data_IF_019886834712
#
_entry.id   IF_019886834712
#
_cell.length_a   1.000
_cell.length_b   1.000
_cell.length_c   1.000
_cell.angle_alpha   90.00
_cell.angle_beta   90.00
_cell.angle_gamma   90.00
#
_symmetry.space_group_name_H-M   'P 1'
#
loop_
_entity.id
_entity.type
_entity.pdbx_description
1 polymer ?
#
# COMPACT_ATOMS: atom_id res chain seq x y z
N UNK A 1 51.74 33.41 -47.22
CA UNK A 1 50.42 33.35 -47.17
C UNK A 1 50.37 32.29 -46.14
N UNK A 2 50.26 31.90 -45.12
CA UNK A 2 49.80 31.01 -43.68
C UNK A 2 48.75 31.37 -43.20
N UNK A 3 47.93 30.41 -43.14
CA UNK A 3 46.47 30.70 -42.12
C UNK A 3 46.57 29.58 -41.74
N UNK A 4 46.32 30.11 -40.37
CA UNK A 4 46.61 29.31 -38.97
C UNK A 4 44.99 28.53 -38.31
N UNK A 5 44.78 27.16 -38.76
CA UNK A 5 43.28 26.64 -38.43
C UNK A 5 43.21 26.57 -36.86
N UNK A 6 42.29 27.26 -35.88
CA UNK A 6 42.07 27.15 -34.68
C UNK A 6 41.22 26.21 -34.58
N UNK A 7 41.28 24.69 -34.54
CA UNK A 7 40.25 23.95 -34.19
C UNK A 7 39.26 23.99 -32.79
N UNK A 8 37.88 24.38 -33.38
CA UNK A 8 36.87 24.67 -32.01
C UNK A 8 37.20 23.14 -31.28
N UNK A 9 37.78 22.73 -30.36
CA UNK A 9 37.59 21.40 -29.52
C UNK A 9 35.87 21.45 -28.71
N UNK A 10 34.63 21.62 -29.44
CA UNK A 10 33.03 21.48 -28.57
C UNK A 10 32.95 20.52 -27.85
N UNK A 11 33.52 20.97 -26.12
CA UNK A 11 33.41 20.26 -24.83
C UNK A 11 31.75 20.14 -24.94
N UNK A 12 31.29 18.81 -25.60
CA UNK A 12 30.11 18.41 -25.43
C UNK A 12 29.62 17.98 -23.71
N UNK A 13 29.57 19.18 -22.80
CA UNK A 13 28.60 19.20 -21.29
C UNK A 13 27.39 18.22 -21.61
N UNK A 14 27.63 16.87 -21.51
CA UNK A 14 26.12 16.31 -21.08
C UNK A 14 25.22 16.64 -19.99
N UNK A 15 24.48 17.78 -20.35
CA UNK A 15 22.96 17.95 -19.29
C UNK A 15 22.37 16.40 -19.81
N UNK A 16 22.37 16.18 -18.44
CA UNK A 16 21.51 15.08 -18.52
C UNK A 16 20.07 15.58 -17.88
N UNK A 17 19.58 16.08 -19.26
CA UNK A 17 18.11 16.30 -18.85
C UNK A 17 17.20 14.88 -18.29
N UNK A 18 16.17 15.61 -17.76
CA UNK A 18 15.41 14.47 -17.05
C UNK A 18 14.68 13.79 -18.41
N UNK A 19 15.27 12.24 -19.00
CA UNK A 19 14.85 11.80 -19.51
C UNK A 19 14.08 10.49 -19.16
N UNK A 20 12.34 10.14 -19.40
CA UNK A 20 11.78 9.31 -19.77
C UNK A 20 12.53 8.38 -20.71
N UNK A 21 13.26 6.86 -20.05
CA UNK A 21 13.62 5.78 -21.00
C UNK A 21 12.62 5.06 -21.48
N UNK A 22 12.00 4.32 -22.61
CA UNK A 22 11.55 3.43 -22.68
C UNK A 22 12.61 2.13 -22.44
N UNK A 23 11.67 1.27 -21.58
CA UNK A 23 12.19 0.19 -21.31
C UNK A 23 11.47 -1.03 -21.84
N UNK A 24 12.60 -1.95 -22.24
CA UNK A 24 12.13 -3.48 -22.92
C UNK A 24 12.99 -4.36 -22.27
N UNK A 25 12.64 -5.85 -22.38
CA UNK A 25 13.22 -6.58 -21.87
C UNK A 25 14.81 -6.84 -21.20
N UNK A 26 15.45 -5.95 -22.34
CA UNK A 26 16.97 -6.46 -22.73
C UNK A 26 17.59 -5.36 -21.88
N UNK A 27 17.09 -4.20 -21.37
CA UNK A 27 17.66 -3.00 -20.98
C UNK A 27 16.69 -3.02 -19.18
N UNK A 28 15.95 -3.15 -18.80
CA UNK A 28 14.78 -3.26 -17.54
C UNK A 28 15.66 -4.16 -16.64
N UNK A 29 16.37 -4.79 -16.77
CA UNK A 29 16.84 -4.84 -15.17
C UNK A 29 18.52 -4.11 -14.91
N UNK A 30 19.21 -3.85 -16.13
CA UNK A 30 20.07 -2.64 -15.37
C UNK A 30 19.52 -1.20 -15.35
N UNK A 31 18.28 -0.74 -15.71
CA UNK A 31 17.81 0.38 -15.35
C UNK A 31 17.14 0.22 -13.82
N UNK A 32 16.73 -1.07 -13.19
CA UNK A 32 16.53 -1.08 -11.89
C UNK A 32 17.71 -1.03 -11.33
N UNK A 33 18.84 -1.40 -11.77
CA UNK A 33 20.35 -1.74 -10.44
C UNK A 33 20.98 -0.65 -10.99
N UNK A 34 20.56 0.74 -12.00
CA UNK A 34 21.21 1.88 -12.02
C UNK A 34 20.70 2.74 -11.14
N UNK A 35 19.63 2.86 -10.67
CA UNK A 35 18.57 3.79 -9.96
C UNK A 35 18.52 3.48 -8.24
N UNK A 36 18.20 4.01 -7.49
CA UNK A 36 17.81 3.72 -5.97
C UNK A 36 16.34 3.55 -6.04
N UNK A 37 15.82 4.27 -7.20
CA UNK A 37 14.20 4.61 -6.85
C UNK A 37 14.29 4.84 -8.52
N UNK A 38 12.94 3.46 -9.21
CA UNK A 38 12.57 3.65 -10.68
C UNK A 38 11.12 3.69 -10.63
N UNK A 39 10.65 4.68 -11.54
CA UNK A 39 9.21 5.14 -11.43
C UNK A 39 8.84 4.27 -12.83
N UNK A 40 8.36 3.46 -12.99
CA UNK A 40 7.72 2.73 -14.10
C UNK A 40 6.25 2.82 -14.64
N UNK A 41 6.37 3.91 -15.42
CA UNK A 41 4.92 3.98 -16.70
C UNK A 41 4.46 2.62 -17.38
N UNK A 42 3.52 1.92 -17.20
CA UNK A 42 3.15 0.77 -17.88
C UNK A 42 1.87 1.50 -19.15
N UNK A 43 1.78 1.42 -20.25
CA UNK A 43 1.20 1.84 -20.77
C UNK A 43 0.70 1.31 -22.17
N UNK A 44 -0.39 1.52 -22.87
CA UNK A 44 -0.29 0.93 -24.31
C UNK A 44 -0.43 2.18 -24.92
N UNK A 45 -0.16 2.25 -26.51
CA UNK A 45 -0.52 3.43 -27.35
C UNK A 45 -1.69 3.82 -27.77
N UNK A 46 -3.08 2.82 -27.65
CA UNK A 46 -4.52 3.29 -27.97
C UNK A 46 -5.20 3.85 -27.04
N UNK A 47 -4.43 3.53 -25.66
CA UNK A 47 -4.76 4.22 -24.34
C UNK A 47 -5.39 5.85 -24.40
N UNK A 48 -6.29 5.96 -24.51
CA UNK A 48 -6.38 7.70 -24.40
C UNK A 48 -5.57 8.25 -23.04
N UNK A 49 -5.72 7.26 -22.06
CA UNK A 49 -5.42 7.74 -20.73
C UNK A 49 -3.79 7.61 -20.33
N UNK A 50 -3.13 7.15 -21.13
CA UNK A 50 -1.74 6.74 -21.35
C UNK A 50 -0.97 7.82 -22.14
N UNK A 51 -2.03 8.21 -23.02
CA UNK A 51 -2.19 9.49 -24.39
C UNK A 51 -1.48 10.65 -23.10
N UNK A 52 -2.56 10.69 -22.46
CA UNK A 52 -2.79 11.90 -21.85
C UNK A 52 -1.66 12.17 -20.55
N UNK A 53 -1.19 10.59 -19.93
CA UNK A 53 -0.17 10.77 -18.76
C UNK A 53 0.90 11.31 -19.63
N UNK A 54 1.38 10.97 -20.40
CA UNK A 54 2.44 10.49 -21.76
C UNK A 54 3.59 12.21 -21.65
N UNK A 55 3.39 12.92 -21.87
CA UNK A 55 3.65 14.49 -21.73
C UNK A 55 3.57 15.43 -20.15
N UNK A 56 2.92 14.54 -19.41
CA UNK A 56 2.39 15.03 -17.84
C UNK A 56 4.14 14.61 -17.21
N UNK A 57 4.12 12.82 -17.21
CA UNK A 57 5.21 11.70 -17.18
C UNK A 57 6.47 12.31 -17.65
N UNK A 58 6.44 12.86 -18.23
CA UNK A 58 7.62 14.00 -18.95
C UNK A 58 7.98 14.73 -18.56
N UNK A 59 7.12 15.37 -18.06
CA UNK A 59 7.43 17.02 -17.18
C UNK A 59 8.02 16.70 -15.94
N UNK A 60 7.28 15.68 -15.07
CA UNK A 60 7.53 15.17 -13.94
C UNK A 60 8.64 14.47 -14.20
N UNK A 61 9.61 13.77 -15.28
CA UNK A 61 11.11 13.66 -14.87
C UNK A 61 12.01 15.20 -14.98
N UNK A 62 11.50 15.65 -15.61
CA UNK A 62 12.32 17.22 -15.54
C UNK A 62 12.34 17.92 -14.28
N UNK A 63 11.18 18.12 -13.46
CA UNK A 63 10.89 19.13 -12.37
C UNK A 63 11.26 18.39 -10.87
N UNK A 64 11.77 17.30 -11.11
CA UNK A 64 12.90 16.51 -10.08
C UNK A 64 13.72 16.81 -9.56
N UNK A 65 14.36 17.24 -8.41
CA UNK A 65 15.55 18.12 -7.90
C UNK A 65 16.80 17.69 -8.48
N UNK A 66 17.69 18.70 -9.03
CA UNK A 66 19.21 17.65 -9.38
C UNK A 66 19.72 17.09 -8.76
N UNK A 67 19.78 17.55 -7.35
CA UNK A 67 20.39 16.49 -6.47
C UNK A 67 19.85 15.05 -6.50
N UNK A 68 18.77 14.54 -6.79
CA UNK A 68 18.42 13.73 -6.36
C UNK A 68 18.33 13.38 -7.91
N UNK A 69 18.19 13.38 -8.63
CA UNK A 69 18.09 13.08 -10.36
C UNK A 69 18.87 12.04 -10.97
N UNK A 70 20.08 12.05 -10.23
CA UNK A 70 21.27 10.66 -10.35
C UNK A 70 20.35 9.69 -9.18
N UNK A 71 19.67 9.37 -8.38
CA UNK A 71 19.48 8.15 -7.85
C UNK A 71 18.00 7.84 -8.29
N UNK A 72 17.22 8.48 -9.35
CA UNK A 72 16.01 8.72 -9.50
C UNK A 72 15.72 8.11 -11.19
N UNK A 73 15.16 7.20 -11.76
CA UNK A 73 14.76 7.09 -13.49
C UNK A 73 13.37 6.84 -13.16
N UNK A 74 13.15 7.51 -14.09
CA UNK A 74 11.73 7.32 -14.90
C UNK A 74 11.85 6.36 -16.33
N UNK A 75 11.08 5.72 -16.35
CA UNK A 75 11.04 5.01 -17.72
C UNK A 75 9.41 4.45 -17.62
N UNK A 76 8.87 3.91 -19.14
CA UNK A 76 7.86 3.87 -19.74
C UNK A 76 8.51 2.55 -20.18
N UNK A 77 7.12 1.64 -20.01
CA UNK A 77 7.24 0.27 -20.90
C UNK A 77 5.63 -0.01 -21.63
N UNK A 78 6.17 -0.11 -23.04
CA UNK A 78 4.77 -0.40 -24.12
C UNK A 78 4.33 -1.64 -23.92
N UNK A 79 3.14 -1.85 -23.16
CA UNK A 79 2.54 -3.05 -22.97
C UNK A 79 2.57 -4.19 -24.29
N UNK A 80 2.17 -3.39 -25.04
CA UNK A 80 2.09 -4.07 -26.34
C UNK A 80 2.81 -4.94 -26.80
N UNK A 81 4.05 -4.19 -26.75
CA UNK A 81 5.49 -4.71 -27.19
C UNK A 81 6.35 -5.80 -26.15
N UNK A 82 5.60 -5.89 -24.98
CA UNK A 82 6.56 -6.05 -23.81
C UNK A 82 5.74 -6.53 -22.82
N UNK A 83 4.59 -7.44 -23.45
CA UNK A 83 3.60 -8.86 -22.61
C UNK A 83 4.28 -8.93 -21.86
N UNK A 84 5.43 -9.74 -21.71
CA UNK A 84 6.39 -10.40 -20.78
C UNK A 84 6.49 -10.37 -19.43
N UNK A 85 6.89 -8.46 -19.71
CA UNK A 85 6.98 -7.54 -18.92
C UNK A 85 5.49 -7.06 -17.82
N UNK A 86 4.64 -6.52 -18.57
CA UNK A 86 3.38 -6.34 -18.07
C UNK A 86 2.73 -7.50 -17.11
N UNK A 87 2.99 -8.44 -17.86
CA UNK A 87 2.56 -10.34 -16.69
C UNK A 87 3.26 -10.26 -15.43
N UNK A 88 4.48 -10.18 -15.83
CA UNK A 88 5.40 -10.33 -14.80
C UNK A 88 5.62 -9.07 -13.43
N UNK A 89 4.80 -7.75 -14.07
CA UNK A 89 4.73 -6.96 -13.24
C UNK A 89 2.68 -6.77 -12.52
N UNK A 90 2.19 -7.83 -13.42
CA UNK A 90 0.73 -7.65 -12.90
C UNK A 90 0.03 -6.41 -13.59
N UNK A 91 -0.18 -6.08 -14.82
CA UNK A 91 -0.24 -5.08 -15.24
C UNK A 91 -1.93 -5.28 -15.60
N UNK A 92 -2.99 -4.71 -15.44
CA UNK A 92 -4.09 -5.12 -15.14
C UNK A 92 -5.14 -3.52 -15.42
N UNK A 93 -4.69 -2.74 -16.03
CA UNK A 93 -4.96 -1.09 -16.42
C UNK A 93 -3.86 -0.68 -16.70
N UNK A 94 -4.45 0.39 -17.77
CA UNK A 94 -3.50 1.56 -17.91
C UNK A 94 -4.00 2.92 -18.27
N UNK A 95 -3.11 3.96 -17.99
CA UNK A 95 -1.75 3.85 -17.72
C UNK A 95 -1.41 3.28 -15.98
N UNK A 96 -0.43 2.35 -15.49
CA UNK A 96 -0.07 2.12 -14.22
C UNK A 96 0.96 2.82 -14.56
N UNK A 97 1.26 3.57 -13.01
CA UNK A 97 2.15 4.11 -12.77
C UNK A 97 3.00 3.25 -11.31
N UNK A 98 3.99 1.91 -11.13
CA UNK A 98 4.63 1.18 -10.27
C UNK A 98 6.10 2.28 -10.22
N UNK A 99 6.26 1.89 -8.44
CA UNK A 99 7.50 2.03 -7.97
C UNK A 99 8.90 0.98 -7.75
N UNK A 100 9.69 0.88 -7.93
CA UNK A 100 10.83 0.13 -8.29
C UNK A 100 12.07 0.71 -6.92
N UNK A 101 11.87 0.18 -5.87
CA UNK A 101 12.63 0.78 -4.75
C UNK A 101 14.06 -0.33 -4.23
N UNK A 102 15.48 0.09 -5.18
CA UNK A 102 16.49 -0.50 -4.11
C UNK A 102 16.23 -1.84 -5.19
N UNK A 103 15.95 -2.00 -6.08
CA UNK A 103 15.93 -3.34 -6.55
C UNK A 103 14.47 -4.11 -6.65
N UNK A 104 13.47 -3.63 -5.88
CA UNK A 104 12.57 -4.70 -5.33
C UNK A 104 11.40 -3.70 -5.63
N UNK A 105 10.16 -3.96 -6.12
CA UNK A 105 8.96 -3.58 -6.53
C UNK A 105 7.82 -3.18 -5.16
N UNK A 106 7.91 -1.81 -5.17
CA UNK A 106 7.07 -1.38 -4.06
C UNK A 106 5.61 -2.28 -4.18
N UNK A 107 4.93 -2.47 -3.34
CA UNK A 107 3.33 -2.87 -2.88
C UNK A 107 2.51 -1.49 -3.24
N UNK A 108 2.88 -0.23 -3.48
CA UNK A 108 1.96 0.76 -3.64
C UNK A 108 2.44 0.77 -5.17
N UNK A 109 1.32 1.11 -6.26
CA UNK A 109 1.15 2.04 -6.89
C UNK A 109 0.93 3.34 -6.95
N UNK A 110 1.16 4.33 -7.95
CA UNK A 110 1.18 5.85 -8.03
C UNK A 110 -0.08 5.97 -8.38
N UNK A 111 -1.00 6.30 -7.41
CA UNK A 111 -2.65 6.50 -8.08
C UNK A 111 -3.28 8.00 -7.56
N UNK A 112 -2.04 9.10 -7.11
CA UNK A 112 -2.23 10.30 -7.33
C UNK A 112 -2.79 11.03 -8.12
N UNK A 113 -3.06 12.53 -7.99
CA UNK A 113 -2.81 13.22 -8.93
C UNK A 113 -2.43 12.99 -10.24
N UNK A 114 -2.62 12.89 -11.83
CA UNK A 114 -1.75 12.75 -12.94
C UNK A 114 -1.13 14.51 -13.41
N UNK A 115 -0.72 14.84 -12.24
CA UNK A 115 -0.02 16.52 -12.70
C UNK A 115 1.52 16.23 -12.00
N UNK A 116 2.30 16.83 -12.83
CA UNK A 116 3.77 17.26 -13.21
C UNK A 116 3.92 16.98 -11.63
N UNK A 117 4.05 18.14 -11.17
CA UNK A 117 4.57 18.28 -9.31
C UNK A 117 3.74 16.97 -8.78
N UNK A 118 2.23 17.11 -8.51
CA UNK A 118 1.89 15.74 -7.67
C UNK A 118 2.99 14.04 -7.82
N UNK A 119 3.55 14.32 -9.10
CA UNK A 119 4.30 12.69 -9.13
C UNK A 119 5.63 13.14 -9.11
N UNK A 120 6.48 14.53 -9.05
CA UNK A 120 7.75 14.96 -8.50
C UNK A 120 7.49 15.03 -7.14
N UNK A 121 6.38 15.75 -6.52
CA UNK A 121 6.29 15.37 -4.96
C UNK A 121 6.35 13.88 -4.21
N UNK A 122 5.47 13.63 -4.86
CA UNK A 122 5.55 11.81 -4.25
C UNK A 122 6.93 11.66 -4.52
N UNK A 123 7.51 11.65 -5.69
CA UNK A 123 8.96 10.52 -6.08
C UNK A 123 9.63 11.06 -4.98
N UNK A 124 10.08 12.61 -4.77
CA UNK A 124 10.78 13.29 -3.68
C UNK A 124 10.30 12.66 -2.38
N UNK A 125 9.31 12.02 -2.33
CA UNK A 125 8.46 11.34 -0.68
C UNK A 125 9.07 10.28 -0.41
N UNK A 126 9.31 9.33 -1.79
CA UNK A 126 9.49 8.28 -1.84
C UNK A 126 11.49 8.56 -1.66
N UNK A 127 11.67 9.04 -2.37
CA UNK A 127 13.22 9.22 -1.81
C UNK A 127 13.32 9.20 -0.68
N UNK A 128 13.03 10.09 0.10
CA UNK A 128 13.08 10.51 1.72
C UNK A 128 12.92 9.79 2.52
N UNK A 129 11.65 8.94 2.14
CA UNK A 129 11.68 7.01 2.68
C UNK A 129 12.64 6.38 2.73
N UNK A 130 13.70 6.49 1.93
CA UNK A 130 15.05 5.72 1.43
C UNK A 130 15.17 5.28 3.50
N UNK A 131 15.73 3.96 3.15
CA UNK A 131 16.89 2.81 4.17
C UNK A 131 17.67 4.21 5.42
N UNK A 132 16.94 4.40 6.25
CA UNK A 132 17.97 5.45 7.33
C UNK A 132 18.86 4.57 7.70
N UNK A 133 20.16 4.97 6.86
CA UNK A 133 21.59 5.12 8.08
C UNK A 133 21.66 5.46 9.14
N UNK A 134 21.88 4.25 10.48
CA UNK A 134 21.87 4.89 11.87
C UNK A 134 23.88 4.32 11.73
N UNK A 135 24.08 5.10 12.46
CA UNK A 135 25.82 5.48 13.05
C UNK A 135 25.99 5.09 14.32
N UNK A 136 25.45 6.19 15.09
CA UNK A 136 25.36 5.93 16.76
C UNK A 136 23.81 5.68 17.23
N UNK A 137 24.39 5.48 18.67
CA UNK A 137 22.79 5.21 19.44
C UNK A 137 22.47 6.80 19.33
N UNK A 138 23.34 7.85 19.30
CA UNK A 138 22.36 9.19 19.15
C UNK A 138 21.45 9.13 17.75
N UNK A 139 21.86 8.38 16.84
CA UNK A 139 21.39 8.67 15.41
C UNK A 139 20.30 8.25 15.57
N UNK A 140 20.58 6.99 16.32
CA UNK A 140 18.33 5.82 16.32
C UNK A 140 17.89 7.09 16.85
N UNK A 141 18.26 7.61 17.91
CA UNK A 141 16.88 8.84 18.95
C UNK A 141 16.82 9.67 18.14
N UNK A 142 17.45 10.64 17.39
CA UNK A 142 17.62 11.53 16.75
C UNK A 142 16.42 11.53 15.26
N UNK A 143 16.98 10.18 14.71
CA UNK A 143 15.96 9.91 13.66
C UNK A 143 15.18 9.06 13.79
N UNK A 144 14.88 8.24 14.56
CA UNK A 144 13.62 7.74 14.39
C UNK A 144 12.32 8.64 14.81
N UNK A 145 11.30 8.01 13.36
CA UNK A 145 10.20 8.63 13.62
C UNK A 145 9.42 8.06 14.03
N UNK A 146 9.08 8.39 15.63
CA UNK A 146 7.96 7.97 16.61
C UNK A 146 6.91 8.09 16.34
N UNK A 147 6.39 8.16 15.16
CA UNK A 147 4.91 8.21 14.62
C UNK A 147 4.50 7.56 13.69
N UNK A 148 5.66 6.62 13.30
CA UNK A 148 5.20 5.43 12.60
C UNK A 148 6.01 3.91 13.39
N UNK A 149 5.43 3.25 12.91
CA UNK A 149 5.91 1.69 13.21
C UNK A 149 7.10 1.35 12.61
N UNK A 150 8.24 0.78 12.69
CA UNK A 150 9.54 0.64 12.35
C UNK A 150 10.00 -0.68 12.43
N UNK A 151 11.13 -0.83 11.55
CA UNK A 151 11.96 -2.23 11.74
C UNK A 151 13.12 -1.27 11.54
N UNK A 152 14.13 -2.01 12.68
CA UNK A 152 15.27 -1.58 12.52
C UNK A 152 16.47 -2.63 12.84
N UNK A 153 16.97 -2.76 11.96
CA UNK A 153 18.11 -3.99 11.64
C UNK A 153 19.71 -3.56 11.95
N UNK A 154 20.09 -3.92 13.09
CA UNK A 154 21.51 -3.91 13.57
C UNK A 154 22.26 -5.21 13.02
N UNK A 155 23.82 -4.36 12.67
CA UNK A 155 24.97 -5.27 12.29
C UNK A 155 26.11 -4.74 12.46
N UNK A 156 27.21 -5.66 13.27
CA UNK A 156 28.23 -4.93 13.58
C UNK A 156 29.15 -4.62 11.80
N UNK A 157 28.76 -5.40 11.23
CA UNK A 157 29.75 -5.52 9.70
C UNK A 157 27.72 -5.69 8.65
N UNK A 158 27.90 -5.19 7.72
CA UNK A 158 27.05 -5.05 6.77
C UNK A 158 27.30 -6.33 6.10
N UNK A 159 26.64 -7.32 6.12
CA UNK A 159 27.09 -9.13 5.43
C UNK A 159 25.76 -8.83 3.67
N UNK A 160 26.30 -9.27 2.42
CA UNK A 160 25.57 -9.16 1.47
C UNK A 160 24.28 -9.84 1.56
N UNK A 161 24.07 -10.72 2.21
CA UNK A 161 23.05 -11.47 2.73
C UNK A 161 21.86 -10.14 3.46
N UNK A 162 22.64 -10.03 4.03
CA UNK A 162 21.82 -8.82 5.01
C UNK A 162 21.27 -8.04 4.55
N UNK A 163 22.37 -7.23 3.82
CA UNK A 163 21.81 -6.04 2.80
C UNK A 163 20.57 -6.42 1.98
N UNK A 164 20.69 -7.83 0.89
CA UNK A 164 19.26 -8.13 0.26
C UNK A 164 18.46 -8.68 1.14
N UNK A 165 18.39 -9.16 2.57
CA UNK A 165 17.04 -9.39 3.47
C UNK A 165 16.53 -7.72 3.89
N UNK A 166 17.34 -6.45 3.75
CA UNK A 166 17.10 -5.15 4.13
C UNK A 166 16.23 -4.89 2.92
N UNK A 167 17.07 -5.02 1.93
CA UNK A 167 16.11 -4.26 0.31
C UNK A 167 14.91 -5.15 0.13
N UNK A 168 14.75 -6.09 0.71
CA UNK A 168 13.49 -6.93 0.74
C UNK A 168 12.28 -6.41 1.27
N UNK A 169 13.09 -6.21 2.84
CA UNK A 169 12.13 -5.60 3.73
C UNK A 169 11.57 -4.11 3.39
N UNK A 170 12.48 -3.57 2.52
CA UNK A 170 12.19 -2.28 2.07
C UNK A 170 11.13 -1.95 0.87
N UNK A 171 10.65 -3.13 1.05
CA UNK A 171 9.45 -3.00 -0.02
C UNK A 171 8.12 -2.96 0.29
N UNK A 172 8.29 -3.14 2.14
CA UNK A 172 7.04 -3.04 2.57
C UNK A 172 7.43 -1.59 3.46
N UNK A 173 7.78 -0.73 2.69
CA UNK A 173 8.32 1.15 3.70
C UNK A 173 7.22 1.53 3.54
N UNK A 174 6.11 1.39 2.71
CA UNK A 174 5.03 2.22 2.96
C UNK A 174 4.20 1.83 3.77
N UNK A 175 4.33 0.73 4.70
CA UNK A 175 3.85 0.28 6.08
C UNK A 175 4.52 0.42 7.29
N UNK A 176 5.58 0.51 7.23
CA UNK A 176 6.77 0.76 7.93
C UNK A 176 8.01 1.54 7.96
N UNK A 177 8.59 2.52 8.65
CA UNK A 177 10.20 2.81 8.21
C UNK A 177 10.98 1.74 8.42
N UNK A 178 12.15 2.02 7.74
CA UNK A 178 13.36 0.98 7.72
C UNK A 178 14.48 1.52 8.11
N UNK A 179 15.32 1.35 9.24
CA UNK A 179 16.38 2.14 9.86
C UNK A 179 17.70 0.75 9.52
N UNK A 180 18.57 1.35 9.09
CA UNK A 180 19.92 0.09 9.23
C UNK A 180 20.52 1.10 10.31
N UNK A 181 21.07 0.21 11.09
CA UNK A 181 22.06 0.15 12.22
C UNK A 181 23.61 -0.29 12.11
N UNK A 182 24.51 -0.02 11.65
CA UNK A 182 26.09 -0.45 11.83
C UNK A 182 26.85 0.14 12.28
N UNK A 183 28.43 -0.57 12.93
CA UNK A 183 28.82 -0.32 13.13
C UNK A 183 29.43 -1.02 14.56
N UNK A 184 30.70 -1.14 15.01
CA UNK A 184 31.14 -1.23 16.05
C UNK A 184 30.18 -0.69 17.28
N UNK A 185 29.65 0.29 17.61
CA UNK A 185 28.91 0.68 18.72
C UNK A 185 27.42 -0.06 19.21
N UNK A 186 27.23 -0.94 17.48
CA UNK A 186 26.25 -2.33 17.52
C UNK A 186 26.43 -3.22 18.84
N UNK A 187 27.61 -3.67 19.12
CA UNK A 187 27.67 -4.41 19.84
C UNK A 187 27.41 -3.99 21.36
N UNK A 188 27.23 -2.77 21.36
CA UNK A 188 26.93 -1.93 23.00
C UNK A 188 24.88 -2.15 23.12
N UNK A 189 24.52 -2.54 21.96
CA UNK A 189 23.21 -2.59 22.09
C UNK A 189 22.75 -3.39 22.01
N UNK A 190 23.57 -4.43 21.71
CA UNK A 190 23.20 -6.04 21.33
C UNK A 190 24.22 -7.30 20.72
N UNK A 191 23.96 -8.25 21.65
CA UNK A 191 24.82 -9.20 21.83
C UNK A 191 24.34 -10.61 20.42
N UNK A 192 23.55 -9.80 19.78
CA UNK A 192 22.68 -10.68 18.07
C UNK A 192 23.62 -9.86 16.96
N UNK A 193 24.21 -10.21 16.59
CA UNK A 193 24.77 -9.64 14.95
C UNK A 193 24.82 -10.66 13.52
N UNK A 194 23.51 -10.79 12.86
CA UNK A 194 23.11 -8.78 12.99
C UNK A 194 21.58 -9.38 13.77
N UNK A 195 20.88 -8.18 14.20
CA UNK A 195 19.54 -8.37 14.82
C UNK A 195 18.72 -7.26 14.61
N UNK A 196 17.19 -8.13 14.50
CA UNK A 196 16.07 -7.21 13.55
C UNK A 196 15.13 -7.03 15.07
N UNK A 197 14.78 -5.87 14.96
CA UNK A 197 13.70 -5.57 15.81
C UNK A 197 12.58 -4.56 15.23
N UNK A 198 11.50 -4.88 15.90
CA UNK A 198 10.33 -4.24 15.33
C UNK A 198 10.44 -2.82 16.40
N UNK A 199 10.13 -1.86 16.14
CA UNK A 199 9.64 -0.78 16.80
C UNK A 199 7.98 -0.33 17.11
N UNK A 200 7.05 -0.77 17.36
CA UNK A 200 5.47 -0.05 17.44
C UNK A 200 5.55 1.23 17.67
N UNK A 201 4.95 1.90 17.29
CA UNK A 201 4.67 3.52 17.31
C UNK A 201 3.50 4.00 18.60
N UNK A 202 2.62 3.16 18.49
CA UNK A 202 1.71 3.80 19.36
C UNK A 202 2.04 3.00 21.17
N UNK A 203 2.60 1.98 21.06
CA UNK A 203 2.97 1.95 22.21
C UNK A 203 4.62 1.98 23.15
N UNK A 204 5.46 2.01 22.02
CA UNK A 204 7.00 1.96 21.98
C UNK A 204 7.10 0.62 22.16
N UNK A 205 6.60 -0.43 21.89
CA UNK A 205 6.56 -2.10 22.42
C UNK A 205 7.94 -2.07 21.44
N UNK A 206 9.05 -3.02 21.61
CA UNK A 206 9.97 -3.58 20.86
C UNK A 206 9.69 -5.08 20.37
N UNK A 207 9.46 -5.98 19.29
CA UNK A 207 9.63 -7.23 19.19
C UNK A 207 10.87 -7.34 18.73
N UNK A 208 11.73 -8.34 18.89
CA UNK A 208 13.17 -8.97 18.34
C UNK A 208 12.68 -9.92 17.37
N UNK A 209 13.14 -10.42 16.62
CA UNK A 209 12.78 -11.59 15.49
C UNK A 209 13.97 -12.60 16.04
N UNK A 210 12.99 -13.88 16.66
CA UNK A 210 13.48 -14.86 16.74
C UNK A 210 14.15 -16.11 15.92
N UNK A 211 13.71 -15.43 14.96
CA UNK A 211 14.15 -16.80 13.32
C UNK A 211 15.03 -16.90 13.32
N UNK A 212 15.29 -17.97 12.09
CA UNK A 212 17.12 -17.65 11.21
C UNK A 212 17.31 -16.11 10.95
N UNK A 213 18.42 -15.86 11.58
CA UNK A 213 18.69 -14.28 10.64
C UNK A 213 19.26 -14.26 9.57
N UNK A 214 19.83 -15.81 8.90
CA UNK A 214 20.25 -16.06 7.09
C UNK A 214 18.99 -16.13 6.48
N UNK A 215 17.78 -16.54 6.68
CA UNK A 215 16.42 -16.64 5.83
C UNK A 215 15.98 -15.68 5.49
N UNK A 216 16.05 -15.04 4.33
CA UNK A 216 15.18 -14.17 3.91
C UNK A 216 14.27 -14.72 3.45
N UNK A 217 13.48 -15.23 3.42
CA UNK A 217 12.16 -15.62 3.46
C UNK A 217 11.21 -15.77 4.72
N UNK A 218 11.94 -16.04 5.64
CA UNK A 218 11.53 -15.76 7.11
C UNK A 218 12.01 -14.67 7.55
N UNK A 219 12.50 -13.61 7.54
CA UNK A 219 12.55 -12.54 7.93
C UNK A 219 11.62 -11.26 6.86
N UNK A 220 11.39 -11.63 5.69
CA UNK A 220 10.71 -10.95 4.79
C UNK A 220 9.12 -11.59 5.53
N UNK A 221 8.48 -12.66 5.95
CA UNK A 221 7.20 -12.82 6.55
C UNK A 221 7.19 -12.66 7.46
N UNK A 222 8.04 -12.17 8.41
CA UNK A 222 7.87 -11.30 9.82
C UNK A 222 8.04 -10.37 10.00
N UNK A 223 8.89 -9.08 8.81
CA UNK A 223 8.51 -7.97 8.63
C UNK A 223 7.37 -7.97 7.99
N UNK A 224 6.76 -8.73 7.17
CA UNK A 224 5.34 -8.44 6.58
C UNK A 224 4.26 -8.35 7.49
N UNK A 225 4.24 -9.55 8.72
CA UNK A 225 3.62 -9.88 9.52
C UNK A 225 3.73 -8.68 10.80
N UNK A 226 4.63 -8.25 10.94
CA UNK A 226 4.92 -6.65 12.04
C UNK A 226 4.46 -5.37 11.42
N UNK A 227 4.94 -5.07 10.13
CA UNK A 227 4.56 -3.94 9.56
C UNK A 227 2.87 -3.72 8.54
N UNK A 228 2.76 -4.75 8.66
CA UNK A 228 0.98 -4.46 7.85
C UNK A 228 0.08 -4.95 9.16
N UNK A 229 -0.74 -4.03 9.77
CA UNK A 229 -1.50 -4.40 10.37
C UNK A 229 -2.36 -4.99 10.57
N UNK A 230 -3.13 -5.71 10.95
CA UNK A 230 -4.31 -6.61 10.57
C UNK A 230 -5.18 -5.66 10.39
N UNK A 231 -5.44 -4.92 11.18
CA UNK A 231 -6.51 -3.65 11.19
C UNK A 231 -6.15 -2.50 10.13
N UNK A 232 -6.29 -2.04 9.31
CA UNK A 232 -5.73 -0.57 8.63
C UNK A 232 -6.72 0.27 8.66
N UNK A 233 -6.34 1.34 8.45
CA UNK A 233 -6.76 2.56 8.65
C UNK A 233 -7.26 2.82 6.70
N UNK A 234 -8.66 2.56 6.58
CA UNK A 234 -8.75 3.04 5.15
C UNK A 234 -9.31 4.61 4.71
N UNK A 235 -8.14 5.83 3.66
CA UNK A 235 -8.21 6.88 3.57
C UNK A 235 -8.34 6.86 2.02
N UNK A 236 -8.79 8.22 1.48
CA UNK A 236 -9.42 8.33 -0.19
C UNK A 236 -7.90 8.21 -0.78
N UNK A 237 -6.42 7.63 -0.35
CA UNK A 237 -5.70 7.68 -0.90
C UNK A 237 -4.77 6.06 -1.09
N UNK A 238 -5.46 5.31 -0.46
CA UNK A 238 -5.62 3.64 -0.12
C UNK A 238 -6.71 2.73 -0.17
N UNK A 239 -7.96 3.73 -0.68
CA UNK A 239 -9.27 2.96 -0.92
C UNK A 239 -9.17 2.28 -2.45
N UNK A 240 -8.50 2.51 -3.21
CA UNK A 240 -8.58 2.22 -4.75
C UNK A 240 -7.44 1.03 -4.48
N UNK A 241 -6.44 0.95 -3.63
CA UNK A 241 -5.73 -0.34 -3.77
C UNK A 241 -6.26 -1.09 -2.73
N UNK A 242 -7.18 -1.25 -1.67
CA UNK A 242 -7.57 -2.27 -0.77
C UNK A 242 -8.92 -2.54 -1.19
N UNK A 243 -9.46 -1.93 -2.72
CA UNK A 243 -10.67 -2.05 -2.83
C UNK A 243 -10.10 -3.54 -4.59
N UNK A 244 -8.94 -3.52 -4.73
CA UNK A 244 -8.19 -3.77 -5.72
C UNK A 244 -7.63 -5.19 -5.08
N UNK A 245 -7.31 -5.68 -3.90
CA UNK A 245 -7.10 -6.85 -3.15
C UNK A 245 -8.50 -7.94 -3.32
N UNK A 246 -9.30 -7.34 -3.85
CA UNK A 246 -10.30 -8.12 -3.87
C UNK A 246 -11.86 -8.76 -2.59
N UNK A 247 -11.37 -8.60 -1.38
CA UNK A 247 -11.72 -8.84 -0.47
C UNK A 247 -12.66 -7.97 -0.48
N UNK A 248 -13.81 -8.20 0.34
CA UNK A 248 -14.90 -7.61 1.47
C UNK A 248 -14.27 -6.99 2.37
N UNK A 249 -14.82 -5.75 2.85
CA UNK A 249 -14.78 -5.09 3.80
C UNK A 249 -15.21 -4.98 4.86
N UNK A 250 -14.60 -5.11 6.25
CA UNK A 250 -15.24 -5.07 7.73
C UNK A 250 -14.56 -3.77 8.41
N UNK A 251 -15.44 -3.00 8.24
CA UNK A 251 -14.91 -1.53 8.51
C UNK A 251 -15.42 -1.01 10.19
N UNK A 252 -14.46 -0.59 10.58
CA UNK A 252 -14.92 0.44 11.83
C UNK A 252 -15.03 1.52 11.50
N UNK A 253 -16.40 2.46 11.39
CA UNK A 253 -16.36 3.79 11.48
C UNK A 253 -16.55 4.32 12.69
N UNK A 254 -15.91 5.45 13.16
CA UNK A 254 -15.40 6.01 14.43
C UNK A 254 -15.31 7.33 14.08
N UNK A 255 -14.93 8.20 15.43
CA UNK A 255 -14.92 9.51 15.45
C UNK A 255 -13.54 9.82 15.42
N UNK A 256 -12.71 10.49 14.66
CA UNK A 256 -11.53 11.05 15.24
C UNK A 256 -10.71 11.07 16.48
N UNK A 257 -9.54 10.18 17.22
CA UNK A 257 -9.34 10.09 18.62
C UNK A 257 -10.27 8.94 19.51
N UNK A 258 -11.09 8.33 18.87
CA UNK A 258 -11.92 7.11 19.39
C UNK A 258 -11.15 5.90 19.88
N UNK A 259 -9.84 6.39 20.69
CA UNK A 259 -8.94 4.93 20.84
C UNK A 259 -9.22 3.60 21.75
N UNK A 260 -10.61 3.80 22.69
CA UNK A 260 -11.20 3.11 22.86
C UNK A 260 -11.90 1.83 21.85
N UNK A 261 -12.76 2.59 21.29
CA UNK A 261 -13.71 2.11 20.11
C UNK A 261 -12.76 1.38 18.97
N UNK A 262 -11.36 1.88 18.81
CA UNK A 262 -10.59 1.19 18.34
C UNK A 262 -9.96 0.04 18.90
N UNK A 263 -9.40 -0.08 19.69
CA UNK A 263 -9.08 -1.38 20.70
C UNK A 263 -9.67 -2.14 20.59
N UNK A 264 -10.78 -2.13 21.00
CA UNK A 264 -11.91 -3.20 21.22
C UNK A 264 -12.46 -3.60 20.07
N UNK A 265 -12.23 -2.73 18.71
CA UNK A 265 -12.21 -3.60 17.88
C UNK A 265 -11.25 -4.49 17.09
N UNK A 266 -9.83 -3.73 17.45
CA UNK A 266 -8.85 -4.36 16.95
C UNK A 266 -8.68 -5.91 17.98
N UNK A 267 -8.97 -5.81 18.92
CA UNK A 267 -8.62 -6.89 19.69
C UNK A 267 -9.80 -7.70 19.26
N UNK A 268 -10.93 -7.92 19.21
CA UNK A 268 -12.03 -8.36 18.25
C UNK A 268 -11.62 -9.35 17.42
N UNK A 269 -11.15 -8.83 16.64
CA UNK A 269 -10.03 -8.71 15.08
C UNK A 269 -9.25 -10.02 15.10
N UNK A 270 -8.43 -9.61 16.24
CA UNK A 270 -7.20 -10.38 16.14
C UNK A 270 -7.58 -11.98 17.51
N UNK A 271 -8.33 -11.59 18.05
CA UNK A 271 -9.62 -12.56 18.82
C UNK A 271 -10.00 -14.07 17.85
N UNK A 272 -10.61 -13.21 17.08
CA UNK A 272 -11.86 -14.38 16.21
C UNK A 272 -11.70 -14.10 14.91
N UNK A 273 -10.72 -13.83 14.54
CA UNK A 273 -10.61 -12.95 12.52
C UNK A 273 -9.00 -13.31 12.42
N UNK A 274 -8.10 -14.40 12.64
CA UNK A 274 -7.04 -14.28 12.79
C UNK A 274 -7.21 -14.66 11.36
N UNK A 275 -7.47 -16.06 11.37
CA UNK A 275 -7.97 -17.22 10.64
C UNK A 275 -8.91 -16.98 9.21
N UNK A 276 -9.32 -15.90 9.66
CA UNK A 276 -10.08 -15.01 8.05
C UNK A 276 -9.41 -14.09 7.39
N UNK A 277 -8.66 -13.56 7.80
CA UNK A 277 -7.38 -12.54 7.13
C UNK A 277 -7.60 -12.99 5.55
N UNK A 278 -7.40 -14.43 5.08
CA UNK A 278 -7.43 -14.35 3.66
C UNK A 278 -8.64 -13.79 2.52
N UNK A 279 -9.69 -13.73 3.86
CA UNK A 279 -11.04 -13.56 2.94
C UNK A 279 -12.05 -12.39 3.73
N UNK A 280 -11.73 -11.56 4.51
CA UNK A 280 -11.99 -10.09 4.58
C UNK A 280 -10.74 -8.91 5.41
N UNK A 281 -11.09 -8.51 4.28
CA UNK A 281 -10.26 -6.94 4.83
C UNK A 281 -10.80 -6.03 5.98
N UNK A 282 -10.43 -6.21 7.38
CA UNK A 282 -10.77 -5.25 8.49
C UNK A 282 -10.20 -3.74 8.41
N UNK A 283 -10.88 -2.81 8.69
CA UNK A 283 -10.48 -1.85 8.15
C UNK A 283 -10.98 -0.57 9.15
N UNK A 284 -10.07 0.37 9.65
CA UNK A 284 -10.89 1.49 10.36
C UNK A 284 -10.91 2.58 9.38
N UNK A 285 -12.22 3.54 9.67
CA UNK A 285 -12.37 4.50 9.08
C UNK A 285 -12.79 6.08 9.89
N UNK A 286 -12.36 6.81 9.35
CA UNK A 286 -12.87 7.85 9.96
C UNK A 286 -14.53 8.24 9.25
N UNK A 287 -15.38 8.18 10.66
CA UNK A 287 -16.74 8.64 9.88
C UNK A 287 -17.36 10.35 9.71
N UNK A 288 -15.89 11.34 9.87
CA UNK A 288 -16.37 12.01 9.24
C UNK A 288 -16.02 12.56 8.11
N UNK A 289 -15.12 12.06 7.48
CA UNK A 289 -14.25 11.86 6.38
C UNK A 289 -15.17 10.93 5.54
N UNK A 290 -15.92 10.05 5.50
CA UNK A 290 -16.30 8.85 5.11
C UNK A 290 -18.06 9.21 5.42
N UNK A 291 -18.47 10.13 5.79
CA UNK A 291 -19.72 10.80 6.28
C UNK A 291 -20.83 10.11 4.56
N UNK A 292 -20.36 10.36 3.52
CA UNK A 292 -21.16 9.62 2.43
C UNK A 292 -21.69 8.64 2.70
N UNK A 293 -20.32 7.34 2.46
CA UNK A 293 -21.20 5.91 2.64
C UNK A 293 -21.49 5.58 3.81
N UNK A 294 -21.63 6.42 4.98
CA UNK A 294 -22.80 6.20 6.44
C UNK A 294 -24.08 7.14 6.12
N UNK A 295 -24.74 8.03 5.29
CA UNK A 295 -25.55 8.74 4.94
C UNK A 295 -25.95 7.19 4.08
N UNK A 296 -25.57 6.60 2.97
CA UNK A 296 -26.08 5.72 2.13
C UNK A 296 -26.50 3.84 3.09
N UNK A 297 -26.30 4.10 4.03
CA UNK A 297 -26.57 3.08 5.04
C UNK A 297 -27.76 4.01 6.39
N UNK A 298 -28.02 5.20 6.01
CA UNK A 298 -29.45 5.96 7.05
C UNK A 298 -28.68 5.92 8.08
N UNK A 299 -27.53 6.15 8.13
CA UNK A 299 -26.24 6.83 9.36
C UNK A 299 -25.60 7.92 9.01
N UNK A 300 -25.90 8.32 10.24
CA UNK A 300 -24.55 9.40 10.72
C UNK A 300 -23.49 9.55 11.37
N UNK A 301 -23.01 10.68 11.69
CA UNK A 301 -21.74 10.90 12.86
C UNK A 301 -22.24 10.69 14.27
N UNK A 302 -23.64 10.70 14.96
CA UNK A 302 -24.02 10.16 15.84
C UNK A 302 -24.40 8.91 16.14
N UNK A 303 -24.35 8.26 15.01
CA UNK A 303 -24.57 6.15 14.81
C UNK A 303 -22.84 6.00 15.25
N UNK A 304 -22.00 6.58 15.64
CA UNK A 304 -20.49 6.47 15.48
C UNK A 304 -20.35 5.64 17.70
N UNK A 305 -19.81 4.99 17.75
CA UNK A 305 -18.92 3.89 16.43
C UNK A 305 -20.13 2.51 16.18
N UNK A 306 -19.59 2.79 14.54
CA UNK A 306 -20.59 1.33 13.94
C UNK A 306 -19.69 0.61 13.09
N UNK A 307 -20.15 -0.66 13.64
CA UNK A 307 -19.23 -1.59 12.05
C UNK A 307 -19.90 -1.94 11.16
N UNK A 308 -19.59 -2.31 9.95
CA UNK A 308 -20.25 -2.07 8.48
C UNK A 308 -19.32 -3.34 8.15
N UNK A 309 -20.12 -4.30 7.26
CA UNK A 309 -19.05 -5.38 5.86
C UNK A 309 -19.59 -4.52 4.54
N UNK A 310 -18.66 -4.33 4.05
CA UNK A 310 -18.90 -3.99 2.58
C UNK A 310 -18.99 -5.20 1.32
N UNK A 311 -19.26 -5.61 0.99
CA UNK A 311 -19.70 -7.12 -0.01
C UNK A 311 -18.78 -6.62 -1.35
N UNK A 312 -18.93 -5.07 -1.45
CA UNK A 312 -18.79 -4.46 -3.01
C UNK A 312 -19.76 -5.40 -4.03
N UNK A 313 -20.90 -5.19 -3.21
CA UNK A 313 -22.41 -5.52 -3.56
C UNK A 313 -23.40 -4.75 -2.83
N UNK A 314 -23.61 -5.02 -1.67
CA UNK A 314 -24.18 -4.43 -0.52
C UNK A 314 -23.45 -4.36 0.67
N UNK A 315 -24.05 -3.24 1.45
CA UNK A 315 -23.56 -3.05 2.70
C UNK A 315 -24.34 -3.41 3.78
N UNK A 316 -23.92 -4.10 4.78
CA UNK A 316 -24.59 -4.85 5.49
C UNK A 316 -23.96 -4.33 7.17
N UNK A 317 -24.76 -3.88 8.37
CA UNK A 317 -24.36 -2.84 9.22
C UNK A 317 -24.88 -4.29 10.85
N UNK A 318 -23.49 -4.34 11.46
CA UNK A 318 -23.39 -5.03 12.81
C UNK A 318 -23.66 -4.41 13.64
N UNK A 319 -24.93 -5.20 14.14
CA UNK A 319 -25.83 -4.51 15.01
C UNK A 319 -26.05 -3.95 16.12
N UNK A 320 -24.71 -4.67 17.30
CA UNK A 320 -24.50 -3.52 18.54
C UNK A 320 -23.11 -3.81 18.18
N UNK A 321 -22.57 -2.29 18.86
CA UNK A 321 -21.30 -2.29 18.91
C UNK A 321 -20.47 -3.28 20.02
N UNK A 322 -20.94 -3.05 21.23
CA UNK A 322 -20.73 -3.59 22.39
C UNK A 322 -20.53 -5.03 22.12
N UNK A 323 -21.34 -5.80 21.34
CA UNK A 323 -21.16 -7.29 21.49
C UNK A 323 -19.73 -7.68 21.05
N UNK A 324 -18.74 -6.43 20.31
CA UNK A 324 -17.25 -7.13 20.06
C UNK A 324 -16.47 -7.29 21.57
N UNK A 325 -16.73 -6.88 22.40
CA UNK A 325 -15.81 -6.80 23.76
C UNK A 325 -16.89 -7.36 24.79
N UNK A 326 -18.42 -7.61 24.30
CA UNK A 326 -19.31 -8.43 26.08
C UNK A 326 -19.65 -9.83 25.39
N UNK A 327 -19.01 -10.09 24.06
CA UNK A 327 -19.66 -11.35 23.65
C UNK A 327 -18.88 -12.39 22.38
N UNK A 328 -18.04 -13.40 22.78
CA UNK A 328 -17.29 -13.41 22.14
C UNK A 328 -18.02 -14.36 20.78
N UNK A 329 -17.42 -14.19 19.35
CA UNK A 329 -17.71 -14.84 18.41
C UNK A 329 -18.54 -14.46 17.80
N UNK A 330 -18.94 -13.07 18.49
CA UNK A 330 -20.18 -12.34 17.62
C UNK A 330 -19.69 -11.88 16.30
N UNK A 331 -18.16 -11.39 16.25
CA UNK A 331 -17.84 -11.04 14.99
C UNK A 331 -17.45 -11.52 13.74
N UNK A 332 -17.29 -12.52 14.37
CA UNK A 332 -16.90 -13.80 13.73
C UNK A 332 -18.08 -14.62 13.17
N UNK A 333 -19.38 -14.76 13.82
CA UNK A 333 -20.53 -15.05 13.09
C UNK A 333 -20.62 -13.80 11.38
N UNK A 334 -20.98 -13.02 12.10
CA UNK A 334 -21.08 -11.90 11.32
C UNK A 334 -20.22 -12.02 9.94
N UNK A 335 -19.21 -12.04 9.91
CA UNK A 335 -18.44 -12.30 8.68
C UNK A 335 -18.63 -14.04 7.91
N UNK A 336 -19.13 -14.75 8.71
CA UNK A 336 -19.47 -16.06 8.25
C UNK A 336 -20.71 -16.15 7.63
N UNK A 337 -21.93 -15.11 8.28
CA UNK A 337 -22.75 -14.95 7.96
C UNK A 337 -23.01 -13.95 6.54
N UNK A 338 -21.99 -13.28 6.05
CA UNK A 338 -21.79 -12.90 5.14
C UNK A 338 -21.66 -13.93 3.76
N UNK A 339 -20.50 -14.91 4.02
CA UNK A 339 -19.93 -16.02 3.28
C UNK A 339 -20.90 -16.96 2.93
N UNK A 340 -21.91 -17.05 4.01
CA UNK A 340 -22.99 -18.56 3.84
C UNK A 340 -23.87 -17.58 2.65
N UNK A 341 -24.30 -16.27 2.78
CA UNK A 341 -24.95 -15.38 2.37
C UNK A 341 -26.42 -15.33 2.92
N UNK A 342 -26.61 -15.22 4.10
CA UNK A 342 -27.34 -15.41 6.01
C UNK A 342 -27.43 -14.05 5.81
N UNK A 343 -26.67 -12.47 5.73
CA UNK A 343 -26.81 -11.58 5.67
C UNK A 343 -28.03 -10.59 4.77
N UNK A 344 -27.58 -11.57 3.27
CA UNK A 344 -28.35 -10.82 2.17
C UNK A 344 -29.84 -11.58 2.50
N UNK A 345 -30.20 -12.91 2.76
CA UNK A 345 -31.08 -13.45 3.25
C UNK A 345 -32.23 -12.70 3.83
N UNK A 346 -31.61 -12.55 5.36
CA UNK A 346 -31.93 -12.21 6.46
C UNK A 346 -32.60 -10.32 6.00
N UNK A 347 -32.12 -9.60 5.40
CA UNK A 347 -32.11 -8.55 4.40
C UNK A 347 -34.27 -8.47 4.05
N UNK A 348 -33.80 -9.69 3.13
CA UNK A 348 -35.14 -9.51 2.47
C UNK A 348 -36.12 -10.09 3.56
N UNK A 349 -35.92 -10.82 4.19
CA UNK A 349 -36.76 -12.47 4.84
C UNK A 349 -37.16 -11.71 6.28
N UNK A 350 -36.21 -11.35 6.83
CA UNK A 350 -36.38 -11.06 8.22
C UNK A 350 -35.35 -12.57 9.02
N UNK A 351 -35.21 -12.39 10.39
CA UNK A 351 -34.52 -13.51 10.90
C UNK A 351 -35.47 -15.22 10.69
N UNK A 352 -34.47 -15.74 10.66
CA UNK A 352 -34.32 -17.18 10.45
C UNK A 352 -35.73 -18.08 10.88
N UNK A 353 -35.49 -17.25 12.99
CA UNK A 353 -36.20 -17.97 13.72
C UNK A 353 -37.76 -17.32 13.78
N UNK A 354 -38.32 -16.43 12.81
CA UNK A 354 -39.69 -16.14 12.65
C UNK A 354 -40.24 -16.93 12.24
N UNK A 355 -41.14 -17.40 12.14
CA UNK A 355 -42.22 -17.95 11.00
C UNK A 355 -42.64 -17.62 9.70
N UNK A 356 -42.30 -17.89 8.37
CA UNK A 356 -42.55 -17.39 7.59
C UNK A 356 -44.01 -16.61 7.56
N UNK A 357 -43.69 -15.01 7.54
CA UNK A 357 -44.85 -14.17 7.64
C UNK A 357 -45.41 -14.45 6.78
N UNK A 358 -46.44 -14.43 6.54
CA UNK A 358 -47.66 -14.94 5.13
C UNK A 358 -47.20 -13.99 3.85
N UNK A 359 -46.98 -14.67 2.74
CA UNK A 359 -46.85 -14.18 1.61
C UNK A 359 -47.67 -12.88 1.16
N UNK A 360 -46.85 -11.25 1.94
CA UNK A 360 -47.51 -10.12 1.13
C UNK A 360 -46.07 -10.13 0.39
N UNK A 361 -46.43 -9.93 -1.02
CA UNK A 361 -45.97 -9.32 -2.41
C UNK A 361 -44.10 -8.92 -1.67
N UNK A 362 -43.37 -9.26 -1.72
CA UNK A 362 -41.98 -8.99 -1.46
C UNK A 362 -41.68 -7.41 -2.14
N UNK A 363 -42.17 -6.50 -1.57
CA UNK A 363 -41.21 -5.31 -1.88
C UNK A 363 -39.82 -5.36 -2.15
N UNK A 364 -39.61 -5.34 -3.47
CA UNK A 364 -37.94 -5.83 -3.73
C UNK A 364 -36.86 -4.69 -3.51
N UNK A 365 -36.94 -5.02 -1.95
CA UNK A 365 -36.08 -3.46 -1.36
C UNK A 365 -34.47 -4.40 -1.39
N UNK A 366 -33.91 -4.32 -2.24
CA UNK A 366 -32.43 -4.83 -2.55
C UNK A 366 -31.59 -4.08 -0.95
N UNK A 367 -30.44 -4.99 -0.52
CA UNK A 367 -29.53 -4.28 0.45
C UNK A 367 -28.86 -3.17 0.12
N UNK A 368 -28.65 -2.07 0.70
CA UNK A 368 -27.73 -0.51 0.74
C UNK A 368 -26.46 -1.07 -0.14
N UNK A 369 -26.70 -0.58 -1.53
CA UNK A 369 -25.79 -0.52 -2.41
C UNK A 369 -23.81 -0.44 -1.91
N UNK A 370 -23.44 -1.08 -2.11
CA UNK A 370 -21.70 -0.57 -1.92
C UNK A 370 -21.48 0.57 -2.56
N UNK A 371 -21.00 1.79 -1.52
CA UNK A 371 -20.21 2.87 -1.58
C UNK A 371 -19.15 2.68 -2.26
N UNK A 372 -18.21 1.57 -1.57
CA UNK A 372 -16.42 1.65 -1.81
C UNK A 372 -16.20 0.40 -3.05
N UNK A 373 -17.59 0.39 -4.07
CA UNK A 373 -17.31 -0.42 -4.90
C UNK A 373 -16.68 0.57 -5.96
N UNK A 374 -17.61 2.24 -5.66
CA UNK A 374 -16.78 3.04 -6.30
C UNK A 374 -15.26 3.56 -6.31
N UNK A 375 -15.04 3.05 -5.30
CA UNK A 375 -13.20 3.52 -5.03
C UNK A 375 -12.59 2.86 -5.87
N UNK A 376 -13.07 1.40 -6.58
CA UNK A 376 -12.38 0.76 -7.57
C UNK A 376 -11.81 1.13 -8.78
N UNK A 377 -10.61 0.87 -9.35
CA UNK A 377 -10.31 1.66 -10.86
C UNK A 377 -11.37 1.88 -11.53
N UNK A 378 -11.15 3.23 -11.90
CA UNK A 378 -12.41 3.99 -12.47
C UNK A 378 -12.45 4.02 -13.95
N UNK A 379 -12.99 3.50 -14.98
CA UNK A 379 -13.21 3.22 -16.59
C UNK A 379 -12.98 4.68 -16.90
N UNK A 380 -13.66 6.04 -15.96
CA UNK A 380 -13.17 7.07 -16.26
C UNK A 380 -11.65 8.00 -16.50
N UNK A 381 -10.80 7.06 -15.59
CA UNK A 381 -9.34 7.04 -15.48
C UNK A 381 -8.61 6.28 -15.72
N UNK A 382 -8.41 4.60 -16.00
CA UNK A 382 -8.43 3.68 -16.80
C UNK A 382 -8.58 3.12 -17.90
N UNK A 383 -7.97 2.71 -18.72
CA UNK A 383 -8.57 1.43 -19.36
C UNK A 383 -8.15 0.22 -18.96
N UNK A 384 -9.32 -0.29 -17.96
CA UNK A 384 -9.37 -1.75 -17.02
C UNK A 384 -9.19 -3.02 -18.01
N UNK A 385 -8.01 -3.80 -17.99
CA UNK A 385 -7.78 -5.00 -18.83
C UNK A 385 -8.50 -5.81 -18.01
N UNK A 386 -9.68 -6.89 -18.94
CA UNK A 386 -10.26 -8.30 -18.49
C UNK A 386 -8.67 -9.16 -18.75
N UNK A 387 -8.74 -10.25 -18.16
CA UNK A 387 -8.32 -11.37 -17.65
C UNK A 387 -7.55 -12.30 -19.03
N UNK A 388 -8.54 -12.02 -20.28
CA UNK A 388 -8.61 -12.64 -21.77
C UNK A 388 -7.82 -11.66 -22.64
N UNK A 389 -7.24 -10.38 -21.83
CA UNK A 389 -6.40 -9.32 -22.69
C UNK A 389 -5.25 -9.25 -23.09
N UNK A 390 -4.32 -9.76 -21.92
CA UNK A 390 -3.30 -10.16 -20.94
C UNK A 390 -2.42 -10.90 -21.67
#
# INVERSE_FOLDING_TARGET
>A
MLIIIYSLFLLFISTVNGEVVPATKDNFDQLIKKHSVLIVNFYAEWCRYSQLLKPIFDDASEKIAEDVKKSVGFVSINCEEQADLAQKYNINKYPTLKIIKFGEVAKREYRGQRTAEAIAEFVTKVLKTAIVHLRSEDDLEHKLDKTKNAVIAYATTPSKQFETAIKTASSFMDDCNVYIAFGDWVKNVTNKDPKFVFFEHKTGNKIDYEGDHNDIESIKKWVTDVCIPLVREITFENAEELTEEGLPFLILFRKQGDIESEKHFTDAVKRELEDQKPYINALLADGKLFAHPLHHLGKSEHDLPLIVIDSFRHMYVFKEFSDVHKSEGKLRQFVLDLHSGKLHREFHYGPETEAPKAYEDPVPTSPPESVFNKLKPSEQRYTVLNKEEL
#
